data_IF_121222073003
#
_entry.id   IF_121222073003
#
_cell.length_a   1.000
_cell.length_b   1.000
_cell.length_c   1.000
_cell.angle_alpha   90.00
_cell.angle_beta   90.00
_cell.angle_gamma   90.00
#
_symmetry.space_group_name_H-M   'P 1'
#
loop_
_entity.id
_entity.type
_entity.pdbx_description
1 polymer ?
#
# COMPACT_ATOMS: atom_id res chain seq x y z
N UNK A 1 11.76 -6.22 9.07
CA UNK A 1 10.09 -6.54 8.91
C UNK A 1 9.48 -6.13 9.38
N UNK A 2 9.32 -6.70 10.95
CA UNK A 2 8.25 -6.18 12.20
C UNK A 2 8.17 -4.88 12.55
N UNK A 3 9.38 -4.34 12.74
CA UNK A 3 9.27 -2.86 13.59
C UNK A 3 8.72 -2.04 11.95
N UNK A 4 8.81 -2.59 10.80
CA UNK A 4 8.32 -1.93 9.80
C UNK A 4 6.99 -1.69 9.58
N UNK A 5 6.26 -2.35 10.18
CA UNK A 5 4.94 -3.30 10.23
C UNK A 5 4.35 -2.39 11.52
N UNK A 6 4.89 -2.23 12.10
CA UNK A 6 4.66 -1.43 13.44
C UNK A 6 4.07 0.18 12.86
N UNK A 7 5.75 1.02 12.25
CA UNK A 7 5.38 1.79 11.41
C UNK A 7 4.11 2.14 10.28
N UNK A 8 4.21 1.04 9.50
CA UNK A 8 3.20 1.32 8.64
C UNK A 8 1.67 1.27 9.16
N UNK A 9 1.59 0.24 10.01
CA UNK A 9 0.03 0.48 10.69
C UNK A 9 -0.09 1.91 11.15
N UNK A 10 1.19 2.38 12.33
CA UNK A 10 0.62 3.41 12.99
C UNK A 10 0.82 4.54 11.84
N UNK A 11 0.95 4.78 10.70
CA UNK A 11 1.32 5.39 9.41
C UNK A 11 -0.55 5.11 9.07
N UNK A 12 -1.10 4.16 8.88
CA UNK A 12 -1.79 3.99 8.35
C UNK A 12 -3.29 4.56 9.30
N UNK A 13 -2.98 4.25 10.73
CA UNK A 13 -4.02 4.81 11.89
C UNK A 13 -4.36 6.36 11.79
N UNK A 14 -3.05 6.80 11.41
CA UNK A 14 -3.24 8.18 11.95
C UNK A 14 -3.61 8.83 10.67
N UNK A 15 -2.92 8.53 9.60
CA UNK A 15 -3.94 9.25 8.05
C UNK A 15 -5.35 8.86 8.27
N UNK A 16 -5.72 7.39 8.75
CA UNK A 16 -7.21 7.36 8.67
C UNK A 16 -8.20 8.34 9.84
N UNK A 17 -7.51 8.98 10.64
CA UNK A 17 -8.13 9.96 11.55
C UNK A 17 -7.60 11.27 11.14
N UNK A 18 -6.62 11.74 10.21
CA UNK A 18 -6.30 12.94 10.24
C UNK A 18 -7.26 13.05 8.72
N UNK A 19 -7.47 12.20 7.85
CA UNK A 19 -7.92 12.56 6.75
C UNK A 19 -9.40 12.63 6.87
N UNK A 20 -9.92 12.01 7.86
CA UNK A 20 -11.46 12.72 8.54
C UNK A 20 -11.54 14.14 8.81
N UNK A 21 -10.16 15.24 9.07
CA UNK A 21 -10.59 16.05 10.03
C UNK A 21 -9.55 17.25 8.60
N UNK A 22 -9.20 16.94 7.70
CA UNK A 22 -8.77 17.56 6.92
C UNK A 22 -8.74 17.52 5.78
N UNK A 23 -8.70 18.42 4.55
CA UNK A 23 -8.27 17.94 3.31
C UNK A 23 -7.36 17.22 2.61
N UNK A 24 -7.88 15.74 1.84
CA UNK A 24 -6.91 14.45 2.39
C UNK A 24 -6.22 14.77 1.10
N UNK A 25 -6.24 15.45 0.24
CA UNK A 25 -5.59 15.83 -1.13
C UNK A 25 -4.41 16.80 -0.36
N UNK A 26 -4.69 17.77 0.57
CA UNK A 26 -3.05 18.42 1.00
C UNK A 26 -2.29 17.78 2.06
N UNK A 27 -2.85 16.95 2.25
CA UNK A 27 -2.28 15.73 3.28
C UNK A 27 -1.60 15.04 2.55
N UNK A 28 -1.99 13.97 1.54
CA UNK A 28 -0.97 13.60 0.22
C UNK A 28 -0.26 14.26 -0.01
N UNK A 29 -0.49 15.57 -0.58
CA UNK A 29 0.65 16.21 -1.51
C UNK A 29 2.07 16.59 -0.37
N UNK A 30 1.55 17.17 0.95
CA UNK A 30 2.89 17.17 2.00
C UNK A 30 3.10 16.09 2.15
N UNK A 31 2.55 15.10 1.84
CA UNK A 31 3.80 13.79 2.31
C UNK A 31 4.91 13.52 0.99
N UNK A 32 4.09 13.42 0.15
CA UNK A 32 5.32 13.33 -1.26
C UNK A 32 6.26 14.34 -1.55
N UNK A 33 5.81 15.38 -1.18
CA UNK A 33 6.65 16.56 -0.98
C UNK A 33 7.94 16.21 0.14
N UNK A 34 7.63 16.23 1.16
CA UNK A 34 8.56 15.64 2.08
C UNK A 34 9.46 14.92 1.74
N UNK A 35 8.72 13.17 1.83
CA UNK A 35 9.34 11.94 1.08
C UNK A 35 10.10 12.54 -0.19
N UNK A 36 10.00 13.26 -0.79
CA UNK A 36 10.54 12.86 -2.53
C UNK A 36 11.60 14.35 -2.15
N UNK A 37 11.49 14.91 -1.55
CA UNK A 37 12.99 15.96 -1.15
C UNK A 37 13.69 15.07 -0.02
N UNK A 38 13.25 14.62 0.87
CA UNK A 38 13.99 13.74 1.89
C UNK A 38 14.59 12.60 1.19
N UNK A 39 14.11 12.18 -0.30
CA UNK A 39 14.26 11.17 -1.06
C UNK A 39 16.02 11.34 -1.51
N UNK A 40 15.49 12.77 -2.18
CA UNK A 40 16.14 13.55 -3.41
C UNK A 40 18.09 13.81 -2.45
N UNK A 41 17.61 14.22 -1.01
CA UNK A 41 18.66 14.74 -0.69
C UNK A 41 19.68 13.38 -0.38
N UNK A 42 19.20 12.31 0.07
CA UNK A 42 19.70 11.11 0.63
C UNK A 42 20.31 10.61 -0.91
N UNK A 43 19.58 10.91 -2.07
CA UNK A 43 20.65 10.20 -3.21
C UNK A 43 21.24 10.64 -3.26
N UNK A 44 21.46 12.02 -3.99
CA UNK A 44 22.68 12.96 -4.14
C UNK A 44 23.66 12.66 -2.54
N UNK A 45 23.50 12.80 -1.54
CA UNK A 45 24.70 12.49 -0.71
C UNK A 45 25.18 10.86 -0.90
N UNK A 46 24.65 9.83 -0.96
CA UNK A 46 25.04 8.59 -1.07
C UNK A 46 25.57 7.84 -2.58
N UNK A 47 24.41 8.05 -3.29
CA UNK A 47 24.57 7.23 -4.88
C UNK A 47 25.06 7.93 -5.87
N UNK A 48 25.91 6.80 -6.46
CA UNK A 48 26.96 7.32 -7.63
C UNK A 48 25.86 7.44 -8.77
N UNK A 49 25.50 8.82 -9.27
CA UNK A 49 24.75 9.06 -10.06
C UNK A 49 25.51 9.30 -11.60
N UNK A 50 25.16 8.35 -12.56
CA UNK A 50 25.42 7.79 -13.70
C UNK A 50 24.42 8.71 -14.38
N UNK A 51 24.90 8.81 -16.04
CA UNK A 51 24.02 9.34 -16.43
C UNK A 51 23.27 8.18 -17.38
N UNK A 52 23.75 7.08 -17.54
CA UNK A 52 23.50 5.76 -18.26
C UNK A 52 22.47 5.02 -17.20
N UNK A 53 22.94 5.14 -16.03
CA UNK A 53 21.67 5.04 -14.92
C UNK A 53 20.31 5.66 -14.90
N UNK A 54 20.36 6.84 -14.97
CA UNK A 54 19.40 7.40 -15.01
C UNK A 54 18.13 7.59 -16.04
N UNK A 55 19.27 7.41 -17.83
CA UNK A 55 18.30 6.70 -18.46
C UNK A 55 17.20 5.57 -18.44
N UNK A 56 18.34 4.45 -18.01
CA UNK A 56 17.91 3.34 -18.11
C UNK A 56 16.69 2.77 -16.79
N UNK A 57 16.61 3.68 -15.92
CA UNK A 57 15.52 3.89 -14.51
C UNK A 57 14.82 5.09 -15.11
N UNK A 58 15.22 5.61 -15.72
CA UNK A 58 13.95 6.45 -16.11
C UNK A 58 12.14 5.89 -16.32
N UNK A 59 12.19 5.04 -16.98
CA UNK A 59 10.51 4.38 -16.98
C UNK A 59 10.13 4.12 -16.47
N UNK A 60 11.18 3.21 -15.54
CA UNK A 60 10.77 2.32 -14.44
C UNK A 60 10.14 3.89 -12.99
N UNK A 61 10.70 4.37 -13.42
CA UNK A 61 10.95 5.35 -12.29
C UNK A 61 9.62 6.01 -11.97
N UNK A 62 9.22 6.33 -13.24
CA UNK A 62 7.95 7.36 -13.57
C UNK A 62 6.44 6.53 -13.86
N UNK A 63 6.88 4.97 -14.07
CA UNK A 63 5.82 3.96 -14.03
C UNK A 63 5.43 3.65 -12.20
N UNK A 64 6.98 3.40 -11.71
CA UNK A 64 6.36 3.45 -10.47
C UNK A 64 5.55 4.54 -9.61
N UNK A 65 6.60 5.83 -9.52
CA UNK A 65 6.31 7.36 -9.30
C UNK A 65 4.84 7.49 -9.64
N UNK A 66 4.53 7.45 -10.95
CA UNK A 66 2.88 8.07 -11.15
C UNK A 66 1.35 6.98 -10.98
N UNK A 67 2.20 5.66 -11.09
CA UNK A 67 1.32 4.61 -10.92
C UNK A 67 0.90 3.99 -9.67
N UNK A 68 1.89 3.75 -8.49
CA UNK A 68 2.10 4.00 -7.48
C UNK A 68 1.71 4.61 -6.63
N UNK A 69 2.61 5.52 -6.11
CA UNK A 69 2.60 6.89 -5.36
C UNK A 69 1.94 8.18 -5.90
N UNK A 70 1.37 8.17 -7.55
CA UNK A 70 0.64 9.06 -7.63
C UNK A 70 -0.46 8.41 -7.64
N UNK A 71 -1.29 7.82 -8.01
CA UNK A 71 -2.82 7.43 -8.28
C UNK A 71 -2.83 6.40 -6.81
N UNK A 72 -2.64 4.91 -7.28
CA UNK A 72 -2.69 4.40 -6.04
C UNK A 72 -2.81 4.94 -4.55
N UNK A 73 -1.38 5.51 -4.32
CA UNK A 73 -1.69 6.20 -3.01
C UNK A 73 -2.69 6.89 -2.36
N UNK A 74 -2.95 7.90 -3.88
CA UNK A 74 -3.62 9.16 -3.52
C UNK A 74 -5.32 8.70 -3.26
N UNK A 75 -5.87 7.47 -4.18
CA UNK A 75 -6.35 6.26 -4.10
C UNK A 75 -7.00 6.09 -2.77
N UNK A 76 -6.14 5.46 -2.44
CA UNK A 76 -5.93 4.51 -1.19
C UNK A 76 -6.14 6.04 0.22
N UNK A 77 -5.48 7.12 0.48
CA UNK A 77 -5.91 8.34 0.91
C UNK A 77 -7.30 8.82 1.04
N UNK A 78 -7.67 8.53 -0.26
CA UNK A 78 -9.17 9.26 -0.05
C UNK A 78 -10.05 7.93 -0.45
N UNK A 79 -9.60 6.80 -0.59
CA UNK A 79 -10.30 5.39 0.07
C UNK A 79 -10.72 5.55 1.80
N UNK A 80 -9.41 5.98 2.72
CA UNK A 80 -9.72 6.04 3.61
C UNK A 80 -10.51 7.06 4.61
N UNK A 81 -10.93 7.92 3.59
CA UNK A 81 -11.75 9.58 4.44
C UNK A 81 -12.75 8.50 4.48
N UNK A 82 -13.97 7.60 3.71
CA UNK A 82 -15.12 7.01 3.36
C UNK A 82 -14.48 5.88 4.31
N UNK A 83 -13.81 4.67 4.43
CA UNK A 83 -13.54 3.83 4.77
C UNK A 83 -13.29 3.65 6.44
N UNK A 84 -14.05 3.06 7.00
CA UNK A 84 -12.71 2.63 8.56
C UNK A 84 -11.54 1.65 8.42
N UNK A 85 -10.69 2.64 8.97
CA UNK A 85 -8.94 2.28 9.02
C UNK A 85 -8.73 1.00 8.96
N UNK A 86 -9.49 0.08 10.15
CA UNK A 86 -9.09 -0.91 10.02
C UNK A 86 -9.32 -2.08 8.32
N UNK A 87 -10.69 -1.51 7.59
CA UNK A 87 -10.64 -2.55 6.20
C UNK A 87 -9.61 -1.76 5.55
N UNK A 88 -9.24 -0.61 5.17
CA UNK A 88 -8.47 -0.20 4.86
C UNK A 88 -6.91 -0.44 5.14
N UNK A 89 -6.69 -0.60 6.01
CA UNK A 89 -5.18 -1.65 6.41
C UNK A 89 -5.43 -2.91 5.95
N UNK A 90 -6.02 -3.84 6.59
CA UNK A 90 -6.45 -5.31 6.01
C UNK A 90 -6.39 -5.47 4.62
N UNK A 91 -7.42 -4.16 3.32
CA UNK A 91 -6.67 -4.11 2.09
C UNK A 91 -5.43 -4.11 1.67
N UNK A 92 -4.48 -3.14 2.09
CA UNK A 92 -3.80 -2.91 2.23
C UNK A 92 -2.57 -3.52 2.16
N UNK A 93 -2.97 -4.99 3.31
CA UNK A 93 -2.19 -5.78 3.33
C UNK A 93 -2.14 -6.90 2.35
N UNK A 94 -2.98 -6.84 1.52
CA UNK A 94 -3.15 -8.37 1.16
C UNK A 94 -2.77 -7.31 -0.30
N UNK A 95 -2.56 -6.10 -1.03
CA UNK A 95 -2.12 -5.91 -1.60
C UNK A 95 -0.58 -6.68 -2.66
N UNK A 96 0.26 -6.98 -1.05
CA UNK A 96 1.42 -8.33 -1.73
C UNK A 96 0.73 -9.11 -2.15
N UNK A 97 -0.07 -10.04 -1.72
CA UNK A 97 -0.93 -11.22 -2.10
C UNK A 97 -1.16 -11.07 -3.88
N UNK A 98 -1.55 -9.97 -4.10
CA UNK A 98 -1.69 -9.80 -5.07
C UNK A 98 -0.64 -9.16 -5.99
N UNK A 99 0.14 -9.12 -5.57
CA UNK A 99 1.56 -8.64 -6.45
C UNK A 99 2.26 -10.01 -7.00
N UNK A 100 1.93 -10.89 -5.36
CA UNK A 100 2.69 -12.19 -5.67
C UNK A 100 2.06 -13.18 -6.77
N UNK A 101 0.99 -12.79 -6.84
CA UNK A 101 0.05 -13.74 -7.73
C UNK A 101 0.14 -12.71 -9.29
N UNK A 102 0.39 -11.69 -9.19
CA UNK A 102 0.65 -10.99 -10.22
C UNK A 102 1.97 -11.30 -11.05
N UNK A 103 3.01 -10.86 -9.86
CA UNK A 103 4.17 -11.80 -10.79
C UNK A 103 4.44 -13.22 -10.95
N UNK A 104 3.62 -14.04 -10.25
CA UNK A 104 3.53 -15.24 -11.10
C UNK A 104 2.12 -15.71 -12.33
N UNK A 105 1.64 -14.98 -12.48
CA UNK A 105 0.69 -15.22 -13.90
C UNK A 105 1.44 -14.09 -14.87
N UNK A 106 2.09 -13.31 -14.72
CA UNK A 106 2.31 -11.78 -15.75
C UNK A 106 3.90 -12.05 -15.97
N UNK A 107 4.36 -12.56 -15.10
CA UNK A 107 6.31 -12.34 -15.21
C UNK A 107 6.85 -13.95 -15.29
N UNK A 108 5.99 -15.26 -15.21
CA UNK A 108 6.12 -16.15 -14.91
C UNK A 108 7.02 -16.99 -13.95
N UNK A 109 7.11 -15.94 -12.49
CA UNK A 109 8.20 -16.23 -11.32
C UNK A 109 7.64 -17.49 -10.77
N UNK A 110 8.84 -17.75 -10.56
CA UNK A 110 8.50 -19.70 -10.24
C UNK A 110 8.22 -19.44 -8.40
N UNK A 111 6.58 -19.47 -8.28
CA UNK A 111 5.78 -19.35 -7.27
C UNK A 111 5.87 -20.83 -6.50
N UNK A 112 6.52 -21.19 -4.87
CA UNK A 112 6.54 -22.49 -4.91
C UNK A 112 5.24 -22.25 -4.25
N UNK A 113 4.59 -23.83 -3.88
CA UNK A 113 2.91 -24.29 -3.74
C UNK A 113 3.05 -23.54 -1.93
N UNK A 114 4.38 -23.50 -0.91
CA UNK A 114 3.92 -22.64 0.10
C UNK A 114 3.30 -20.75 -0.17
N UNK A 115 4.13 -20.28 -1.31
CA UNK A 115 3.41 -18.93 -1.43
C UNK A 115 2.26 -18.93 -2.06
N UNK A 116 1.60 -19.82 -2.74
CA UNK A 116 0.47 -20.01 -3.32
C UNK A 116 -0.26 -20.45 -2.02
N UNK A 117 0.20 -21.42 -0.88
CA UNK A 117 -1.24 -21.39 0.09
C UNK A 117 -1.02 -20.13 1.22
N UNK A 118 -0.18 -19.42 1.40
CA UNK A 118 0.08 -18.36 2.14
C UNK A 118 -0.96 -17.59 1.43
N UNK A 119 -0.80 -16.83 0.02
CA UNK A 119 -1.90 -16.20 -0.77
C UNK A 119 -3.31 -16.49 -0.63
N UNK A 120 -3.69 -17.79 -0.16
CA UNK A 120 -4.73 -18.19 -0.48
C UNK A 120 -5.26 -18.22 1.43
N UNK A 121 -4.53 -18.24 2.25
CA UNK A 121 -4.77 -18.10 3.45
C UNK A 121 -5.06 -16.57 3.56
N UNK A 122 -3.69 -15.79 3.18
CA UNK A 122 -4.18 -14.06 3.49
C UNK A 122 -5.59 -13.77 3.18
N UNK A 123 -6.24 -14.27 1.90
CA UNK A 123 -7.36 -13.75 0.86
C UNK A 123 -8.69 -14.31 1.61
N UNK A 124 -8.48 -15.74 2.15
CA UNK A 124 -9.43 -16.12 3.07
C UNK A 124 -9.52 -15.36 4.40
N UNK A 125 -8.43 -15.30 5.10
CA UNK A 125 -8.78 -14.28 6.20
C UNK A 125 -9.30 -13.07 6.00
N UNK A 126 -8.71 -12.35 4.87
CA UNK A 126 -9.57 -10.69 4.72
C UNK A 126 -11.19 -11.26 4.41
N UNK A 127 -11.54 -11.77 3.75
CA UNK A 127 -12.83 -12.46 3.35
C UNK A 127 -13.68 -12.61 4.83
N UNK A 128 -13.17 -13.29 5.44
CA UNK A 128 -13.86 -13.70 6.89
C UNK A 128 -13.69 -12.43 8.10
N UNK A 129 -12.68 -11.50 7.88
CA UNK A 129 -12.32 -10.65 8.49
C UNK A 129 -13.61 -8.98 8.33
N UNK A 130 -13.55 -9.14 6.97
CA UNK A 130 -14.95 -8.33 6.40
C UNK A 130 -16.37 -8.90 6.29
N UNK A 131 -16.95 -9.81 6.34
CA UNK A 131 -18.14 -10.77 6.42
C UNK A 131 -18.53 -11.08 8.52
N UNK A 132 -17.82 -11.29 9.28
CA UNK A 132 -17.69 -11.67 10.74
C UNK A 132 -18.37 -10.18 10.90
N UNK A 133 -18.07 -9.15 10.91
CA UNK A 133 -19.00 -7.82 11.42
C UNK A 133 -20.21 -7.98 10.88
N UNK A 134 -20.41 -7.91 9.13
CA UNK A 134 -22.03 -7.75 8.95
C UNK A 134 -22.53 -9.40 9.71
N UNK A 135 -22.34 -10.52 9.67
CA UNK A 135 -23.25 -11.39 10.08
C UNK A 135 -23.69 -11.31 11.92
N UNK A 136 -22.62 -10.98 12.44
CA UNK A 136 -23.06 -10.53 13.99
C UNK A 136 -24.14 -9.64 14.31
N UNK A 137 -23.93 -8.65 12.77
CA UNK A 137 -25.26 -7.51 13.09
C UNK A 137 -26.64 -8.24 12.67
N UNK A 138 -26.56 -9.11 11.94
CA UNK A 138 -27.56 -9.49 11.14
C UNK A 138 -28.08 -10.57 12.24
N UNK A 139 -27.45 -11.48 13.17
CA UNK A 139 -27.90 -12.55 13.90
C UNK A 139 -28.54 -11.51 15.28
N UNK A 140 -28.02 -10.60 15.61
CA UNK A 140 -28.68 -9.50 16.74
C UNK A 140 -30.04 -8.96 16.24
N UNK A 141 -30.21 -8.84 15.02
CA UNK A 141 -31.44 -8.51 14.79
C UNK A 141 -32.63 -9.05 14.45
N UNK A 142 -32.82 -10.47 14.29
CA UNK A 142 -34.20 -11.65 14.54
C UNK A 142 -33.94 -11.73 15.56
#
# INVERSE_FOLDING_TARGET
QLICAVFFAAHVLVIGYLAKRMDTLKLALVQYLVCGFISLFIAIAIEMISWDMIVATTIPLLYAGIMSTGIAYTLQVVAQQHAHSSHAAIILSLEGAFAVLGGWLLLDEHLPARGLLGCALMLTGMFLSQLFPKLGSALKRG
#
